data_IF_841499679901
#
_entry.id   IF_841499679901
#
_cell.length_a   1.000
_cell.length_b   1.000
_cell.length_c   1.000
_cell.angle_alpha   90.00
_cell.angle_beta   90.00
_cell.angle_gamma   90.00
#
_symmetry.space_group_name_H-M   'P 1'
#
loop_
_entity.id
_entity.type
_entity.pdbx_description
1 polymer ?
#
# COMPACT_ATOMS: atom_id res chain seq x y z
N UNK A 1 13.92 7.13 9.82
CA UNK A 1 13.74 8.20 8.91
C UNK A 1 14.28 9.04 9.07
N UNK A 2 15.56 10.25 8.87
CA UNK A 2 16.18 11.75 9.36
C UNK A 2 15.97 12.32 8.47
N UNK A 3 15.28 13.87 8.74
CA UNK A 3 15.66 15.01 7.47
C UNK A 3 16.12 15.71 7.89
N UNK A 4 16.73 16.15 6.82
CA UNK A 4 18.49 17.28 7.06
C UNK A 4 17.73 18.47 6.58
N UNK A 5 17.57 19.28 7.66
CA UNK A 5 17.07 20.33 7.77
C UNK A 5 17.86 21.42 7.06
N UNK A 6 19.30 20.59 6.82
CA UNK A 6 20.39 21.92 5.97
C UNK A 6 20.24 21.50 4.71
N UNK A 7 19.37 20.67 4.10
CA UNK A 7 18.85 20.48 2.52
C UNK A 7 17.40 21.15 1.75
N UNK A 8 17.60 21.97 0.78
CA UNK A 8 16.47 21.97 0.07
C UNK A 8 15.60 20.84 -0.20
N UNK A 9 14.37 20.32 -0.39
CA UNK A 9 13.49 19.20 -0.59
C UNK A 9 13.53 18.93 -2.13
N UNK A 10 13.20 17.84 -2.80
CA UNK A 10 13.14 17.98 -4.29
C UNK A 10 14.60 17.20 -4.63
N UNK A 11 14.91 17.37 -6.06
CA UNK A 11 15.82 17.03 -6.76
C UNK A 11 17.42 18.20 -6.73
N UNK A 12 18.20 17.58 -5.99
CA UNK A 12 19.45 17.86 -5.48
C UNK A 12 20.60 17.58 -6.56
N UNK A 13 20.58 16.66 -7.48
CA UNK A 13 21.73 16.16 -8.19
C UNK A 13 20.77 15.63 -8.98
N UNK A 14 21.57 15.13 -10.39
CA UNK A 14 21.13 14.80 -11.69
C UNK A 14 22.29 14.57 -12.23
N UNK A 15 22.55 13.57 -13.09
CA UNK A 15 23.68 13.62 -14.09
C UNK A 15 23.19 13.13 -15.48
N UNK A 16 23.12 13.85 -16.01
CA UNK A 16 21.88 13.48 -18.13
C UNK A 16 22.92 12.07 -18.69
N UNK A 17 23.71 11.82 -18.06
CA UNK A 17 24.32 10.64 -18.92
C UNK A 17 24.35 9.53 -18.25
N UNK A 18 23.73 9.43 -16.60
CA UNK A 18 24.01 8.10 -15.89
C UNK A 18 22.66 7.98 -15.42
N UNK A 19 21.62 8.91 -15.59
CA UNK A 19 20.46 8.45 -15.15
C UNK A 19 19.40 7.87 -15.91
N UNK A 20 18.47 7.10 -15.70
CA UNK A 20 17.98 6.08 -16.55
C UNK A 20 16.63 7.22 -16.82
N UNK A 21 16.22 7.30 -18.12
CA UNK A 21 15.04 8.65 -18.65
C UNK A 21 13.58 7.83 -18.33
N UNK A 22 12.98 8.96 -18.30
CA UNK A 22 11.13 8.63 -17.70
C UNK A 22 10.94 9.21 -16.85
N UNK A 23 9.67 8.71 -16.06
CA UNK A 23 9.56 9.04 -15.06
C UNK A 23 9.26 7.97 -13.38
N UNK A 24 9.13 8.69 -12.29
CA UNK A 24 9.56 8.05 -11.16
C UNK A 24 7.83 7.96 -10.53
N UNK A 25 7.24 7.07 -10.01
CA UNK A 25 5.99 7.22 -9.17
C UNK A 25 6.32 7.21 -7.93
N UNK A 26 5.64 7.99 -6.84
CA UNK A 26 6.06 7.95 -6.10
C UNK A 26 4.54 8.06 -5.03
N UNK A 27 4.25 6.93 -4.16
CA UNK A 27 2.84 6.55 -3.57
C UNK A 27 3.61 6.70 -1.80
N UNK A 28 3.41 8.42 -1.21
CA UNK A 28 3.75 8.53 -0.01
C UNK A 28 3.12 8.16 1.22
N UNK A 29 3.24 6.92 2.14
CA UNK A 29 2.54 6.74 3.17
C UNK A 29 2.39 7.92 4.05
N UNK A 30 1.05 8.25 4.07
CA UNK A 30 0.99 9.37 5.18
C UNK A 30 -0.01 11.11 4.07
N UNK A 31 -0.07 10.53 2.88
CA UNK A 31 -0.45 11.15 1.79
C UNK A 31 -1.93 10.91 1.70
N UNK A 32 -2.94 11.75 0.96
CA UNK A 32 -3.73 11.50 0.22
C UNK A 32 -3.63 11.27 -1.03
N UNK A 33 -2.65 11.34 -1.59
CA UNK A 33 -1.95 11.47 -2.92
C UNK A 33 -0.78 10.76 -3.58
N UNK A 34 -0.81 10.19 -4.73
CA UNK A 34 -0.06 9.48 -5.43
C UNK A 34 0.96 10.61 -6.51
N UNK A 35 2.03 10.56 -6.31
CA UNK A 35 2.50 11.47 -7.45
C UNK A 35 3.63 10.88 -8.39
N UNK A 36 3.47 11.48 -9.77
CA UNK A 36 4.03 10.81 -11.17
C UNK A 36 5.48 12.10 -11.11
N UNK A 37 6.81 11.89 -10.76
CA UNK A 37 7.26 13.10 -10.77
C UNK A 37 8.61 12.82 -12.19
N UNK A 38 9.05 14.06 -12.80
CA UNK A 38 9.92 13.80 -14.32
C UNK A 38 11.26 13.57 -13.38
N UNK A 39 12.57 13.59 -14.71
CA UNK A 39 13.62 13.22 -14.23
C UNK A 39 14.21 14.43 -14.01
N UNK A 40 13.90 15.84 -13.48
CA UNK A 40 14.12 16.95 -13.10
C UNK A 40 13.39 17.40 -11.99
N UNK A 41 12.78 16.44 -11.40
CA UNK A 41 11.50 16.29 -10.28
C UNK A 41 11.06 16.84 -10.29
N UNK A 42 10.08 17.29 -10.89
CA UNK A 42 9.13 18.32 -11.17
C UNK A 42 7.63 16.94 -10.84
N UNK A 43 6.64 17.53 -10.11
CA UNK A 43 5.59 17.01 -10.03
C UNK A 43 4.70 17.01 -11.51
N UNK A 44 4.97 16.34 -12.39
CA UNK A 44 3.92 16.27 -13.48
C UNK A 44 2.39 15.10 -13.38
N UNK A 45 2.43 14.63 -12.71
CA UNK A 45 0.67 14.59 -12.42
C UNK A 45 0.30 14.34 -11.20
N UNK A 46 -0.56 14.36 -10.36
CA UNK A 46 -1.16 14.05 -9.20
C UNK A 46 -2.57 13.13 -9.49
N UNK A 47 -2.46 12.03 -8.70
CA UNK A 47 -3.85 11.29 -8.27
C UNK A 47 -4.09 11.57 -6.95
N UNK A 48 -5.27 11.82 -6.96
CA UNK A 48 -5.90 12.38 -5.12
C UNK A 48 -6.97 11.18 -4.66
N UNK A 49 -6.66 10.42 -3.57
CA UNK A 49 -7.57 9.83 -3.03
C UNK A 49 -8.57 10.42 -1.78
N UNK A 50 -9.95 10.17 -2.15
CA UNK A 50 -10.78 10.91 -0.92
C UNK A 50 -11.45 9.41 -0.08
N UNK A 51 -11.18 8.29 -0.67
CA UNK A 51 -12.05 7.23 -0.21
C UNK A 51 -10.86 6.29 0.56
N UNK A 52 -9.86 6.24 0.42
CA UNK A 52 -8.93 5.36 0.60
C UNK A 52 -7.91 5.85 1.27
N UNK A 53 -6.87 6.25 2.48
CA UNK A 53 -5.78 6.38 2.50
C UNK A 53 -4.81 5.44 1.51
N UNK A 54 -4.18 6.34 0.66
CA UNK A 54 -2.68 5.50 -0.51
C UNK A 54 -1.85 4.83 0.31
N UNK A 55 -1.31 3.26 -0.29
CA UNK A 55 -0.22 3.19 0.63
C UNK A 55 0.69 2.40 -1.11
N UNK A 56 0.29 1.98 -1.30
CA UNK A 56 1.26 1.26 -2.12
C UNK A 56 0.77 1.08 -4.09
N UNK A 57 1.60 1.39 -5.03
CA UNK A 57 0.91 1.78 -6.11
C UNK A 57 1.87 1.11 -7.34
N UNK A 58 1.54 0.64 -8.54
CA UNK A 58 2.09 0.79 -9.47
C UNK A 58 1.07 1.39 -10.63
N UNK A 59 2.15 1.87 -11.74
CA UNK A 59 1.56 2.38 -13.29
C UNK A 59 1.55 0.92 -14.26
N UNK A 60 0.32 0.48 -14.86
CA UNK A 60 0.12 -0.24 -15.42
C UNK A 60 0.39 0.08 -16.89
N UNK A 61 0.88 -1.12 -17.80
CA UNK A 61 1.14 -1.07 -19.62
C UNK A 61 -0.22 0.25 -20.38
N UNK A 62 -1.40 0.31 -19.78
CA UNK A 62 -2.51 0.99 -19.95
C UNK A 62 -2.70 2.63 -19.67
N UNK A 63 -1.36 2.61 -19.08
CA UNK A 63 -1.13 4.18 -18.57
C UNK A 63 -2.00 4.61 -16.53
N UNK A 64 -2.98 3.58 -16.60
CA UNK A 64 -3.83 3.47 -15.44
C UNK A 64 -2.71 3.24 -14.01
N UNK A 65 -2.98 3.84 -13.39
CA UNK A 65 -2.79 3.59 -11.93
C UNK A 65 -3.41 2.26 -10.92
N UNK A 66 -2.80 1.52 -10.82
CA UNK A 66 -3.17 0.38 -9.64
C UNK A 66 -2.76 0.65 -8.59
N UNK A 67 -3.59 0.87 -7.22
CA UNK A 67 -3.23 2.06 -5.93
C UNK A 67 -3.96 0.71 -4.86
N UNK A 68 -3.26 0.50 -4.12
CA UNK A 68 -3.68 -0.16 -2.78
C UNK A 68 -3.44 1.11 -1.60
N UNK A 69 -4.86 0.56 -0.50
CA UNK A 69 -5.13 1.86 0.23
C UNK A 69 -6.07 0.90 1.25
N UNK A 70 -5.66 1.68 2.19
CA UNK A 70 -6.96 1.60 3.79
C UNK A 70 -7.93 2.25 3.72
N UNK A 71 -9.19 1.94 4.40
CA UNK A 71 -10.73 2.67 4.15
C UNK A 71 -10.48 4.17 4.77
N UNK A 72 -10.87 5.24 4.41
CA UNK A 72 -10.57 6.21 5.20
C UNK A 72 -11.13 6.15 6.43
N UNK A 73 -12.41 5.68 6.73
CA UNK A 73 -13.34 5.33 7.85
C UNK A 73 -13.12 4.32 8.61
N UNK A 74 -11.51 3.52 7.89
CA UNK A 74 -11.13 2.06 9.14
C UNK A 74 -10.70 2.11 10.78
N UNK A 75 -11.82 1.69 11.73
CA UNK A 75 -11.28 2.04 12.76
C UNK A 75 -9.99 1.96 13.24
N UNK A 76 -9.83 2.65 14.42
CA UNK A 76 -8.54 2.77 15.19
C UNK A 76 -7.58 1.26 15.66
N UNK A 77 -6.94 0.58 15.07
CA UNK A 77 -6.47 -0.50 15.64
C UNK A 77 -6.48 -0.67 17.04
N UNK A 78 -7.24 -1.54 17.53
CA UNK A 78 -7.27 -2.39 19.05
C UNK A 78 -5.83 -2.23 19.67
N UNK A 79 -5.62 -1.93 20.75
CA UNK A 79 -4.38 -1.89 21.65
C UNK A 79 -3.69 -3.27 21.68
N UNK A 80 -2.38 -3.13 21.39
CA UNK A 80 -1.44 -4.57 21.23
C UNK A 80 -1.53 -4.49 22.45
N UNK A 81 -1.63 -5.96 22.56
CA UNK A 81 -1.69 -6.73 23.81
C UNK A 81 -0.95 -7.95 23.92
N UNK A 82 0.32 -8.25 23.99
CA UNK A 82 1.03 -9.21 23.60
C UNK A 82 1.01 -10.06 24.44
N UNK A 83 0.60 -9.77 25.71
CA UNK A 83 -0.23 -11.16 26.95
C UNK A 83 -1.61 -11.39 26.54
N UNK A 84 -2.44 -11.40 26.12
CA UNK A 84 -4.03 -11.63 25.99
C UNK A 84 -3.91 -12.29 24.83
N UNK A 85 -4.76 -12.87 24.59
CA UNK A 85 -5.48 -13.98 23.29
C UNK A 85 -5.58 -12.45 22.47
N UNK A 86 -5.00 -12.99 21.42
CA UNK A 86 -5.98 -11.91 20.02
C UNK A 86 -7.63 -11.41 19.87
N UNK A 87 -8.03 -10.31 19.50
CA UNK A 87 -9.33 -10.17 19.22
C UNK A 87 -9.30 -11.20 17.67
N UNK A 88 -10.72 -11.04 17.85
CA UNK A 88 -11.68 -11.51 16.25
C UNK A 88 -10.92 -10.93 14.97
N UNK A 89 -10.65 -11.81 14.39
CA UNK A 89 -9.27 -11.52 12.37
C UNK A 89 -10.01 -10.48 12.46
N UNK A 90 -11.36 -9.83 12.49
CA UNK A 90 -11.65 -8.79 11.69
C UNK A 90 -10.99 -7.33 12.48
N UNK A 91 -11.06 -7.53 13.83
CA UNK A 91 -10.14 -5.95 14.51
C UNK A 91 -8.50 -6.73 14.66
N UNK A 92 -8.15 -7.72 15.15
CA UNK A 92 -6.70 -8.36 14.44
C UNK A 92 -5.97 -7.74 13.51
N UNK A 93 -6.95 -8.17 12.01
CA UNK A 93 -5.81 -7.84 10.95
C UNK A 93 -5.99 -6.14 11.00
N UNK A 94 -6.36 -5.03 11.57
CA UNK A 94 -6.12 -3.60 11.82
C UNK A 94 -4.67 -3.43 12.26
N UNK A 95 -4.03 -4.05 12.86
CA UNK A 95 -2.87 -4.21 13.77
C UNK A 95 -1.81 -4.83 12.83
N UNK A 96 -1.88 -5.80 12.11
CA UNK A 96 -1.22 -6.48 11.27
C UNK A 96 -0.03 -5.17 10.45
N UNK A 97 1.15 -5.44 10.04
CA UNK A 97 1.58 -4.46 8.92
C UNK A 97 1.46 -5.33 7.85
N UNK A 98 1.18 -3.61 6.51
CA UNK A 98 0.46 -4.01 5.45
C UNK A 98 -0.95 -4.45 5.60
N UNK A 99 -1.13 -3.57 6.32
CA UNK A 99 -3.23 -4.22 6.73
C UNK A 99 -4.13 -2.78 4.81
N UNK A 100 -4.34 -3.19 4.60
CA UNK A 100 -4.84 -2.44 3.47
C UNK A 100 -6.35 -3.24 3.09
N UNK A 101 -7.41 -1.97 2.48
CA UNK A 101 -8.58 -2.84 2.50
C UNK A 101 -9.44 -2.92 1.41
N UNK A 102 -8.16 -2.16 -0.15
CA UNK A 102 -9.17 -1.58 -0.89
C UNK A 102 -7.76 -1.88 -1.86
N UNK A 103 -7.91 -2.67 -2.86
CA UNK A 103 -7.16 -2.35 -4.74
C UNK A 103 -8.29 -1.17 -5.53
N UNK A 104 -7.66 -0.26 -6.04
CA UNK A 104 -8.31 0.60 -7.08
C UNK A 104 -7.48 0.84 -8.26
N UNK A 105 -8.24 1.05 -9.26
CA UNK A 105 -7.14 0.87 -11.02
C UNK A 105 -8.53 2.34 -11.04
N UNK A 106 -7.21 3.43 -11.06
CA UNK A 106 -7.82 4.92 -11.68
C UNK A 106 -7.24 5.19 -12.77
N UNK A 107 -7.89 5.97 -13.80
CA UNK A 107 -7.27 6.18 -14.94
C UNK A 107 -6.07 7.22 -14.94
N UNK A 108 -6.12 7.86 -16.03
CA UNK A 108 -5.21 9.13 -15.82
C UNK A 108 -5.55 10.84 -15.40
N UNK A 109 -6.95 10.76 -15.72
CA UNK A 109 -8.02 12.06 -14.32
C UNK A 109 -8.13 11.72 -13.25
N UNK A 110 -8.15 10.04 -12.97
CA UNK A 110 -8.36 10.00 -11.52
C UNK A 110 -9.81 9.32 -11.70
N UNK A 111 -10.15 9.00 -12.46
CA UNK A 111 -11.41 8.43 -12.64
C UNK A 111 -11.51 7.06 -12.13
N UNK A 112 -12.22 6.59 -10.96
CA UNK A 112 -11.90 4.86 -10.77
C UNK A 112 -12.64 4.10 -11.74
N UNK A 113 -11.84 3.32 -12.61
CA UNK A 113 -12.26 2.32 -13.73
C UNK A 113 -12.74 0.23 -12.94
N UNK A 114 -12.13 0.51 -12.39
CA UNK A 114 -12.40 -0.92 -11.19
C UNK A 114 -11.97 -0.79 -9.83
N UNK A 115 -12.43 -1.71 -8.86
CA UNK A 115 -12.40 -1.94 -7.59
C UNK A 115 -12.32 -2.94 -6.85
N UNK A 116 -11.58 -3.22 -6.16
CA UNK A 116 -11.67 -4.94 -5.21
C UNK A 116 -11.81 -4.52 -3.72
N UNK A 117 -12.62 -4.78 -3.19
CA UNK A 117 -12.87 -4.38 -1.69
C UNK A 117 -12.80 -5.66 -0.77
N UNK A 118 -11.73 -6.03 0.33
CA UNK A 118 -11.37 -6.80 1.09
C UNK A 118 -10.79 -6.15 2.61
N UNK A 119 -11.36 -6.10 3.26
CA UNK A 119 -11.16 -6.29 4.72
C UNK A 119 -9.82 -7.10 5.38
N UNK A 120 -9.14 -8.06 4.11
CA UNK A 120 -8.36 -8.59 5.29
C UNK A 120 -7.21 -8.71 4.00
N UNK A 121 -7.04 -7.36 3.26
CA UNK A 121 -6.12 -7.46 2.39
C UNK A 121 -4.73 -7.06 2.39
N UNK A 122 -3.84 -7.99 2.09
CA UNK A 122 -2.53 -7.18 2.46
C UNK A 122 -1.84 -6.02 1.20
N UNK A 123 -0.88 -4.72 1.94
CA UNK A 123 -0.63 -4.18 0.71
C UNK A 123 0.07 -4.41 -0.32
N UNK A 124 0.28 -5.45 -0.82
CA UNK A 124 1.05 -5.99 -1.84
C UNK A 124 -0.07 -7.01 -3.14
N UNK A 125 0.53 -6.51 -4.35
CA UNK A 125 -0.32 -6.93 -5.40
C UNK A 125 0.24 -7.50 -6.81
N UNK A 126 0.10 -7.99 -7.65
CA UNK A 126 0.73 -8.12 -9.18
C UNK A 126 -0.32 -8.19 -10.14
N UNK A 127 -0.54 -7.58 -10.91
CA UNK A 127 -1.43 -7.57 -12.58
C UNK A 127 -0.63 -8.31 -13.49
N UNK A 128 -1.23 -9.39 -14.19
CA UNK A 128 -0.56 -10.06 -15.12
C UNK A 128 -1.20 -9.45 -15.88
N UNK A 129 0.10 -9.98 -17.22
CA UNK A 129 -0.26 -9.79 -18.58
C UNK A 129 -1.41 -9.94 -19.28
N UNK A 130 -2.42 -11.07 -18.55
CA UNK A 130 -3.58 -11.28 -18.64
C UNK A 130 -4.47 -10.23 -18.13
N UNK A 131 -4.15 -9.55 -17.65
CA UNK A 131 -5.27 -9.19 -17.11
C UNK A 131 -5.19 -9.41 -15.70
N UNK A 132 -5.15 -10.52 -14.84
CA UNK A 132 -5.69 -11.20 -13.74
C UNK A 132 -4.91 -10.25 -12.83
N UNK A 133 -5.58 -10.42 -11.44
CA UNK A 133 -4.84 -9.77 -10.51
C UNK A 133 -4.68 -10.46 -9.17
N UNK A 134 -3.43 -10.57 -9.00
CA UNK A 134 -3.01 -11.52 -7.83
C UNK A 134 -2.78 -10.84 -6.77
N UNK A 135 -3.48 -11.03 -5.28
CA UNK A 135 -3.84 -10.02 -4.09
C UNK A 135 -3.24 -11.31 -2.63
N UNK A 136 -2.65 -10.98 -1.62
CA UNK A 136 -2.27 -11.29 -0.48
C UNK A 136 -3.74 -11.13 0.14
N UNK A 137 -3.89 -12.13 1.15
CA UNK A 137 -5.12 -11.92 1.84
C UNK A 137 -4.50 -12.54 3.11
N UNK A 138 -5.28 -11.69 4.13
CA UNK A 138 -4.95 -12.35 5.29
C UNK A 138 -6.24 -13.35 5.87
N UNK A 139 -5.67 -14.62 6.16
CA UNK A 139 -6.48 -16.01 6.87
C UNK A 139 -6.22 -16.32 8.32
N UNK A 140 -7.29 -16.90 9.03
CA UNK A 140 -6.90 -17.25 10.11
C UNK A 140 -6.78 -18.49 9.90
N UNK A 141 -5.48 -19.20 10.30
CA UNK A 141 -4.73 -20.47 10.44
C UNK A 141 -5.72 -21.19 11.43
N UNK A 142 -6.34 -22.58 11.32
CA UNK A 142 -7.19 -23.70 11.62
C UNK A 142 -6.71 -24.04 12.98
N UNK A 143 -7.69 -23.90 14.34
CA UNK A 143 -6.64 -24.62 15.25
C UNK A 143 -6.18 -25.89 15.19
N UNK A 144 -6.14 -26.86 14.05
CA UNK A 144 -5.36 -27.79 14.17
C UNK A 144 -4.15 -27.63 13.48
N UNK A 145 -4.00 -26.77 12.71
CA UNK A 145 -2.49 -26.40 12.29
C UNK A 145 -1.47 -25.53 13.28
N UNK A 146 -2.32 -24.69 14.23
CA UNK A 146 -1.90 -24.02 15.07
C UNK A 146 -0.74 -24.14 16.15
N UNK A 147 -0.93 -25.81 16.43
CA UNK A 147 -0.45 -26.92 17.42
C UNK A 147 1.10 -26.98 16.61
N UNK A 148 1.09 -27.29 15.59
CA UNK A 148 2.03 -27.77 14.68
C UNK A 148 3.14 -26.68 14.26
N UNK A 149 2.51 -25.34 14.73
CA UNK A 149 4.05 -24.12 14.54
C UNK A 149 4.79 -24.10 15.30
N UNK A 150 6.04 -24.61 14.78
CA UNK A 150 7.22 -24.21 15.58
C UNK A 150 7.71 -22.68 15.13
N UNK A 151 8.06 -22.54 17.01
CA UNK A 151 7.88 -20.77 17.23
C UNK A 151 7.33 -19.67 17.12
N UNK A 152 6.08 -20.42 16.54
CA UNK A 152 4.69 -19.65 17.57
C UNK A 152 4.71 -19.13 19.08
N UNK A 153 3.82 -17.84 19.54
CA UNK A 153 3.55 -17.62 20.56
C UNK A 153 2.27 -18.69 21.22
N UNK A 154 3.03 -19.64 22.26
CA UNK A 154 1.94 -21.13 22.47
C UNK A 154 1.04 -19.62 23.41
N UNK A 155 0.02 -20.08 23.19
CA UNK A 155 -0.99 -19.50 24.40
C UNK A 155 -0.68 -20.40 25.48
N UNK A 156 -0.62 -19.53 26.51
CA UNK A 156 -0.13 -20.58 28.17
C UNK A 156 -1.63 -20.55 28.75
#
# INVERSE_FOLDING_TARGET
MGWSVNRPTGLTFHRHGLSTKGYTLLTPHGDAATYLIDIDGRIVHRWVFSHIKPGYGRLLENGNLLMTGSDINTPKPPKDEPTKAPPPLEHHVTRLGGYHTTLVEVDWDGNVVWEYINKFQHHDFFRFANGNTMVPVWVELPEEFHRGVRGGRKMH
#
